data_IF_995172218837
#
_entry.id   IF_995172218837
#
_cell.length_a   1.000
_cell.length_b   1.000
_cell.length_c   1.000
_cell.angle_alpha   90.00
_cell.angle_beta   90.00
_cell.angle_gamma   90.00
#
_symmetry.space_group_name_H-M   'P 1'
#
loop_
_entity.id
_entity.type
_entity.pdbx_description
1 polymer ?
#
# COMPACT_ATOMS: atom_id res chain seq x y z
N UNK A 1 22.39 -10.57 -4.46
CA UNK A 1 21.49 -9.20 -4.80
C UNK A 1 20.78 -8.77 -3.72
N UNK A 2 20.10 -9.40 -2.19
CA UNK A 2 19.82 -9.20 -1.73
C UNK A 2 20.19 -7.82 -0.65
N UNK A 3 21.45 -7.64 -0.34
CA UNK A 3 22.24 -6.46 0.23
C UNK A 3 22.16 -5.15 -0.77
N UNK A 4 22.38 -5.65 -1.98
CA UNK A 4 22.01 -4.19 -3.08
C UNK A 4 20.65 -4.27 -2.91
N UNK A 5 19.46 -4.57 -3.10
CA UNK A 5 18.56 -4.13 -2.98
C UNK A 5 18.08 -3.35 -1.59
N UNK A 6 18.50 -4.05 -0.44
CA UNK A 6 18.21 -3.40 0.92
C UNK A 6 18.91 -2.00 1.04
N UNK A 7 20.33 -1.97 0.67
CA UNK A 7 20.75 -0.71 0.39
C UNK A 7 20.37 0.57 -0.73
N UNK A 8 19.47 -0.12 -1.46
CA UNK A 8 18.54 0.86 -2.54
C UNK A 8 17.33 1.00 -2.17
N UNK A 9 16.96 -0.14 -1.39
CA UNK A 9 14.95 0.60 -0.49
C UNK A 9 15.37 1.28 0.34
N UNK A 10 16.49 1.15 1.28
CA UNK A 10 16.70 2.63 2.07
C UNK A 10 17.02 3.84 1.67
N UNK A 11 17.46 3.73 0.46
CA UNK A 11 17.97 5.45 -0.24
C UNK A 11 16.77 5.85 -0.71
N UNK A 12 15.95 4.85 -1.72
CA UNK A 12 14.83 5.13 -2.44
C UNK A 12 13.64 5.53 -1.72
N UNK A 13 13.17 4.88 -0.37
CA UNK A 13 12.25 4.48 0.62
C UNK A 13 13.01 5.28 2.05
N UNK A 14 13.31 5.87 1.93
CA UNK A 14 13.32 7.14 3.23
C UNK A 14 12.27 7.78 4.01
N UNK A 15 12.45 7.16 5.27
CA UNK A 15 10.85 7.46 6.44
C UNK A 15 10.85 9.07 6.51
N UNK A 16 9.92 8.93 6.35
CA UNK A 16 9.05 10.82 6.66
C UNK A 16 8.73 10.78 8.09
N UNK A 17 9.09 11.90 8.87
CA UNK A 17 8.89 11.99 10.09
C UNK A 17 6.87 11.60 10.60
N UNK A 18 7.05 11.11 11.42
CA UNK A 18 5.62 10.64 11.49
C UNK A 18 4.26 11.91 11.57
N UNK A 19 4.73 13.04 12.31
CA UNK A 19 3.96 14.14 12.03
C UNK A 19 3.89 14.58 10.46
N UNK A 20 4.42 14.42 9.86
CA UNK A 20 4.70 14.62 8.30
C UNK A 20 3.65 13.82 7.49
N UNK A 21 3.36 12.46 7.61
CA UNK A 21 3.30 11.54 7.47
C UNK A 21 1.45 11.62 6.39
N UNK A 22 0.54 11.97 7.38
CA UNK A 22 -0.80 12.43 7.08
C UNK A 22 -1.16 13.05 6.73
N UNK A 23 -0.54 14.53 6.81
CA UNK A 23 -0.59 15.34 5.52
C UNK A 23 -0.19 15.53 4.21
N UNK A 24 1.24 14.43 4.19
CA UNK A 24 1.77 14.39 2.85
C UNK A 24 0.66 13.25 2.44
N UNK A 25 0.15 12.20 2.65
CA UNK A 25 -0.97 11.12 2.20
C UNK A 25 -2.31 11.84 1.79
N UNK A 26 -2.85 12.91 2.95
CA UNK A 26 -3.81 13.70 2.26
C UNK A 26 -3.81 14.51 1.22
N UNK A 27 -2.60 15.49 0.86
CA UNK A 27 -2.58 16.07 -0.42
C UNK A 27 -1.90 14.84 -1.81
N UNK A 28 -1.36 14.28 -1.44
CA UNK A 28 -0.89 13.41 -2.27
C UNK A 28 -2.21 12.20 -3.05
N UNK A 29 -3.31 11.68 -2.47
CA UNK A 29 -4.06 11.23 -2.78
C UNK A 29 -5.61 12.13 -2.96
N UNK A 30 -5.27 13.18 -2.81
CA UNK A 30 -6.54 14.04 -3.22
C UNK A 30 -7.16 14.42 -4.61
N UNK A 31 -6.11 14.10 -5.46
CA UNK A 31 -6.45 14.13 -6.78
C UNK A 31 -6.87 13.20 -7.34
N UNK A 32 -7.00 11.58 -6.25
CA UNK A 32 -7.61 10.20 -6.95
C UNK A 32 -9.13 10.76 -7.60
N UNK A 33 -9.17 9.86 -8.77
CA UNK A 33 -10.31 9.85 -9.69
C UNK A 33 -11.21 8.63 -9.25
N UNK A 34 -10.26 8.05 -8.08
CA UNK A 34 -11.23 6.40 -8.07
C UNK A 34 -11.46 5.39 -9.03
N UNK A 35 -10.36 5.53 -9.66
CA UNK A 35 -10.43 4.52 -11.30
C UNK A 35 -9.92 3.07 -11.07
N UNK A 36 -9.55 2.96 -9.94
CA UNK A 36 -9.36 1.54 -9.33
C UNK A 36 -7.92 0.69 -10.37
N UNK A 37 -6.99 1.60 -10.92
CA UNK A 37 -5.98 1.47 -11.78
C UNK A 37 -5.13 0.78 -10.86
N UNK A 38 -4.79 1.27 -9.51
CA UNK A 38 -3.61 0.76 -8.66
C UNK A 38 -3.83 -0.88 -7.90
N UNK A 39 -5.07 -0.84 -8.23
CA UNK A 39 -5.82 -2.15 -7.23
C UNK A 39 -5.68 -3.39 -8.29
N UNK A 40 -5.76 -3.13 -9.49
CA UNK A 40 -6.22 -4.28 -10.60
C UNK A 40 -4.56 -4.36 -11.03
N UNK A 41 -3.59 -3.67 -10.77
CA UNK A 41 -2.48 -3.63 -11.39
C UNK A 41 -1.66 -4.78 -10.09
N UNK A 42 -1.59 -4.38 -9.02
CA UNK A 42 -1.11 -4.95 -8.37
C UNK A 42 -0.85 -6.15 -7.43
N UNK A 43 0.05 -7.20 -7.30
CA UNK A 43 0.08 -8.71 -7.55
C UNK A 43 0.19 -9.29 -6.33
N UNK A 44 -0.11 -8.28 -5.02
CA UNK A 44 -0.57 -9.13 -3.81
C UNK A 44 -2.18 -8.34 -3.43
N UNK A 45 -2.80 -8.16 -4.04
CA UNK A 45 -4.04 -7.11 -3.97
C UNK A 45 -4.91 -8.84 -4.12
N UNK A 46 -5.43 -9.65 -3.49
CA UNK A 46 -5.66 -11.10 -3.66
C UNK A 46 -7.07 -11.05 -3.81
N UNK A 47 -7.83 -9.66 -3.42
CA UNK A 47 -9.50 -9.24 -3.32
C UNK A 47 -9.73 -9.13 -5.04
N UNK A 48 -10.67 -9.83 -5.55
CA UNK A 48 -10.99 -9.88 -7.14
C UNK A 48 -12.27 -8.60 -6.97
N UNK A 49 -12.87 -9.17 -7.88
CA UNK A 49 -14.32 -7.87 -8.25
C UNK A 49 -14.82 -7.60 -6.72
N UNK A 50 -15.22 -8.62 -6.33
CA UNK A 50 -16.14 -8.54 -5.17
C UNK A 50 -15.22 -8.06 -3.98
N UNK A 51 -14.16 -7.04 -4.03
CA UNK A 51 -13.31 -6.53 -2.97
C UNK A 51 -14.37 -5.21 -2.41
N UNK A 52 -14.82 -5.72 -1.31
CA UNK A 52 -15.75 -4.73 -0.06
C UNK A 52 -14.95 -3.29 -0.20
N UNK A 53 -13.58 -3.25 -0.43
CA UNK A 53 -12.87 -1.92 -0.47
C UNK A 53 -13.36 -0.75 -1.55
N UNK A 54 -13.58 -1.47 -2.82
CA UNK A 54 -14.29 -0.85 -3.98
C UNK A 54 -15.49 0.01 -3.67
N UNK A 55 -16.10 -0.55 -2.77
CA UNK A 55 -17.34 -0.31 -2.34
C UNK A 55 -17.10 1.57 -1.68
N UNK A 56 -16.18 1.81 -0.86
CA UNK A 56 -15.57 2.57 -0.14
C UNK A 56 -15.46 3.75 -0.63
N UNK A 57 -16.00 3.99 -2.09
CA UNK A 57 -15.91 5.70 -3.16
C UNK A 57 -17.46 6.12 -2.68
N UNK A 58 -17.73 7.17 -2.25
CA UNK A 58 -19.25 7.72 -2.31
C UNK A 58 -19.11 8.65 -3.50
N UNK A 59 -19.55 9.30 -4.19
CA UNK A 59 -19.76 10.50 -4.95
C UNK A 59 -20.20 11.63 -4.15
N UNK A 60 -20.58 11.67 -2.95
CA UNK A 60 -21.00 12.07 -1.90
C UNK A 60 -20.10 12.14 -0.34
N UNK A 61 -19.14 11.73 -0.84
CA UNK A 61 -17.83 12.06 0.10
C UNK A 61 -16.76 12.86 -0.04
N UNK A 62 -16.90 13.81 0.44
CA UNK A 62 -15.72 15.33 0.46
C UNK A 62 -14.73 14.28 0.95
N UNK A 63 -14.50 13.42 1.14
CA UNK A 63 -12.97 13.15 2.13
C UNK A 63 -12.08 13.27 1.11
N UNK A 64 -10.48 14.13 1.52
CA UNK A 64 -9.17 14.21 0.38
C UNK A 64 -8.90 12.79 0.45
N UNK A 65 -8.93 11.75 1.49
CA UNK A 65 -8.39 10.39 1.45
C UNK A 65 -9.68 9.41 1.26
N UNK A 66 -9.74 9.07 0.04
CA UNK A 66 -10.91 8.05 0.36
C UNK A 66 -11.12 6.68 1.38
N UNK A 67 -11.51 6.28 1.94
CA UNK A 67 -11.86 5.24 2.65
C UNK A 67 -11.09 3.91 1.78
N UNK A 68 -10.97 3.75 0.79
CA UNK A 68 -10.36 2.76 -0.17
C UNK A 68 -9.27 3.17 0.04
N UNK A 69 -8.50 3.95 0.09
CA UNK A 69 -6.85 4.08 0.26
C UNK A 69 -6.12 3.67 1.71
N UNK A 70 -7.21 4.17 2.98
CA UNK A 70 -6.95 4.07 3.78
C UNK A 70 -7.12 2.09 4.42
N UNK A 71 -8.17 1.65 3.78
CA UNK A 71 -7.99 0.13 3.75
C UNK A 71 -6.91 -0.56 3.06
N UNK A 72 -6.72 -0.04 1.93
CA UNK A 72 -5.84 -0.42 0.94
C UNK A 72 -4.81 -0.32 1.71
N UNK A 73 -4.55 0.60 2.48
CA UNK A 73 -3.39 0.50 3.50
C UNK A 73 -2.63 -0.17 4.40
N UNK A 74 -3.99 -0.40 5.29
CA UNK A 74 -3.95 -1.54 6.43
C UNK A 74 -3.60 -2.99 5.63
N UNK A 75 -4.45 -3.53 4.48
CA UNK A 75 -4.33 -4.51 3.90
C UNK A 75 -3.15 -5.06 3.26
N UNK A 76 -2.27 -4.02 2.47
CA UNK A 76 -0.82 -4.20 2.22
C UNK A 76 0.53 -3.96 3.05
N UNK A 77 -0.10 -3.81 4.43
CA UNK A 77 0.92 -3.48 5.33
C UNK A 77 2.25 -4.33 5.43
N UNK A 78 2.15 -5.43 5.58
CA UNK A 78 2.95 -6.67 5.29
C UNK A 78 3.27 -7.02 4.42
N UNK A 79 2.21 -6.99 3.11
CA UNK A 79 2.15 -8.01 1.91
C UNK A 79 3.06 -6.91 0.76
N UNK A 80 3.03 -5.55 1.03
CA UNK A 80 3.38 -4.87 -0.12
C UNK A 80 5.14 -5.03 -0.50
N UNK A 81 5.27 -5.68 -1.61
CA UNK A 81 6.59 -5.86 -2.34
C UNK A 81 7.43 -4.62 -3.22
N UNK A 82 6.74 -3.50 -2.79
CA UNK A 82 7.49 -2.28 -3.65
C UNK A 82 7.83 -2.60 -4.98
N UNK A 83 6.72 -3.24 -5.96
CA UNK A 83 7.09 -3.62 -6.98
C UNK A 83 6.78 -1.98 -8.29
N UNK A 84 6.18 -0.99 -7.78
CA UNK A 84 6.07 0.10 -8.26
C UNK A 84 4.67 0.04 -9.19
N UNK A 85 3.75 -0.87 -9.59
CA UNK A 85 2.89 -0.78 -10.83
C UNK A 85 2.30 0.01 -10.67
N UNK A 86 1.65 0.20 -9.01
CA UNK A 86 0.47 0.78 -8.60
C UNK A 86 0.83 2.32 -8.85
N UNK A 87 2.04 2.78 -8.76
CA UNK A 87 2.15 4.39 -9.53
C UNK A 87 2.42 4.75 -10.83
N UNK A 88 2.62 3.28 -11.71
CA UNK A 88 2.85 3.30 -13.45
C UNK A 88 1.62 3.31 -13.58
N UNK A 89 0.22 2.93 -13.33
CA UNK A 89 -0.64 3.40 -13.97
C UNK A 89 -1.53 4.09 -13.40
N UNK A 90 -1.12 5.25 -12.58
CA UNK A 90 -1.74 5.90 -11.85
C UNK A 90 -1.73 6.92 -13.22
N UNK A 91 -3.26 7.35 -13.54
CA UNK A 91 -3.37 8.26 -14.64
C UNK A 91 -3.41 9.89 -14.10
N UNK A 92 -3.15 10.06 -12.93
CA UNK A 92 -3.56 11.03 -12.16
C UNK A 92 -1.73 11.27 -11.15
N UNK A 93 -0.79 10.57 -11.54
CA UNK A 93 0.67 10.53 -11.64
C UNK A 93 0.60 11.14 -9.73
N UNK A 94 -0.16 10.09 -8.91
CA UNK A 94 0.40 9.32 -8.14
C UNK A 94 0.85 8.96 -7.41
N UNK A 95 2.33 9.26 -6.81
CA UNK A 95 3.28 8.27 -5.92
C UNK A 95 2.51 7.01 -4.92
N UNK A 96 1.37 6.38 -5.43
CA UNK A 96 0.83 5.15 -4.30
C UNK A 96 2.04 4.13 -3.75
N UNK A 97 3.27 3.80 -4.57
CA UNK A 97 4.05 3.00 -4.29
C UNK A 97 5.24 3.27 -3.10
N UNK A 98 5.04 5.07 -2.96
CA UNK A 98 6.07 5.49 -1.95
C UNK A 98 5.46 5.94 -0.98
N UNK A 99 3.94 6.00 -0.97
CA UNK A 99 2.92 6.32 0.05
C UNK A 99 2.70 4.58 0.67
N UNK A 100 2.36 3.53 0.26
CA UNK A 100 2.54 1.88 0.44
C UNK A 100 3.59 2.01 1.05
N UNK A 101 4.87 2.02 0.73
CA UNK A 101 6.17 1.37 1.16
C UNK A 101 6.80 1.96 2.30
N UNK A 102 5.99 3.29 2.38
CA UNK A 102 6.05 4.15 4.08
C UNK A 102 5.17 3.70 5.25
N UNK A 103 4.01 2.98 4.93
CA UNK A 103 3.76 2.15 5.69
C UNK A 103 3.78 0.88 6.21
N UNK A 104 4.59 0.32 4.76
CA UNK A 104 4.73 -1.10 4.81
C UNK A 104 6.07 -1.30 5.52
N UNK A 105 7.01 -0.67 4.86
CA UNK A 105 8.75 -1.12 5.59
C UNK A 105 8.58 -1.11 7.19
N UNK A 106 7.90 -0.11 7.99
CA UNK A 106 7.59 -0.60 9.55
C UNK A 106 7.17 -1.46 9.98
N UNK A 107 5.81 -1.74 8.92
CA UNK A 107 4.89 -3.37 9.68
C UNK A 107 6.10 -4.31 9.50
N UNK A 108 6.64 -4.50 8.45
CA UNK A 108 7.64 -5.52 7.85
C UNK A 108 8.51 -5.97 8.91
N UNK A 109 9.33 -4.37 9.27
CA UNK A 109 10.68 -4.60 10.21
C UNK A 109 9.93 -5.26 11.03
N UNK A 110 8.90 -4.48 12.22
CA UNK A 110 8.24 -4.83 13.60
C UNK A 110 8.12 -6.28 13.79
N UNK A 111 7.86 -6.80 12.33
CA UNK A 111 7.31 -8.13 12.32
C UNK A 111 8.59 -9.24 11.91
N UNK A 112 9.19 -8.45 11.72
CA UNK A 112 10.79 -9.41 11.08
C UNK A 112 10.19 -10.29 10.04
N UNK A 113 9.38 -9.83 9.16
CA UNK A 113 8.74 -10.56 8.16
C UNK A 113 9.03 -10.08 6.68
N UNK A 114 9.32 -10.56 5.80
CA UNK A 114 9.82 -10.07 4.47
C UNK A 114 8.58 -11.07 3.25
N UNK A 115 8.21 -10.39 2.72
CA UNK A 115 6.78 -11.13 1.91
C UNK A 115 7.63 -11.62 0.30
N UNK A 116 7.44 -12.78 0.53
CA UNK A 116 7.55 -13.49 -0.91
C UNK A 116 8.64 -14.67 -0.83
N UNK A 117 9.64 -14.37 0.65
CA UNK A 117 10.91 -15.26 0.84
C UNK A 117 10.31 -16.61 0.94
N UNK A 118 9.36 -16.70 1.53
CA UNK A 118 8.98 -18.39 1.62
C UNK A 118 7.27 -18.46 1.31
N UNK A 119 7.31 -19.43 0.74
CA UNK A 119 5.73 -19.88 -0.23
C UNK A 119 4.95 -20.71 0.87
N UNK A 120 5.16 -21.33 1.86
CA UNK A 120 4.17 -21.55 2.85
C UNK A 120 3.92 -20.80 4.04
N UNK A 121 4.80 -19.33 4.15
CA UNK A 121 4.52 -18.68 5.39
C UNK A 121 3.46 -17.94 5.15
N UNK A 122 2.28 -17.83 5.55
CA UNK A 122 1.34 -16.93 5.36
C UNK A 122 1.71 -15.46 5.85
N UNK A 123 1.21 -14.16 5.19
CA UNK A 123 1.79 -13.20 5.99
C UNK A 123 0.80 -12.78 6.75
N UNK A 124 1.49 -12.21 7.70
CA UNK A 124 0.96 -12.17 8.95
C UNK A 124 -0.59 -11.18 9.24
N UNK A 125 -1.03 -10.73 8.34
CA UNK A 125 -2.57 -10.11 8.17
C UNK A 125 -3.59 -11.25 7.80
N UNK A 126 -2.95 -12.05 7.08
CA UNK A 126 -3.45 -13.50 7.12
C UNK A 126 -3.67 -14.59 7.44
N UNK A 127 -2.85 -14.27 9.23
CA UNK A 127 -3.15 -15.56 10.22
C UNK A 127 -4.11 -14.68 11.56
N UNK A 128 -4.52 -13.20 11.55
CA UNK A 128 -5.48 -13.25 12.12
C UNK A 128 -7.12 -14.23 11.74
N UNK A 129 -6.95 -15.37 12.71
CA UNK A 129 -8.39 -16.02 12.20
C UNK A 129 -9.59 -15.09 13.44
N UNK A 130 -9.95 -13.97 12.76
CA UNK A 130 -11.53 -13.67 13.08
C UNK A 130 -12.47 -15.16 13.41
N UNK A 131 -12.80 -15.27 14.79
CA UNK A 131 -13.42 -16.31 14.90
C UNK A 131 -14.95 -15.79 15.11
#
# INVERSE_FOLDING_TARGET
MVKMGETTQEKVFTQMPDEERLPYYREALADCIDCGGCKLACPVCSCGDDAKCTLFHNLGDNYKMSMFHLVRLLHLSDSCIGCGQCTDVCPVDIPITRIQMSFSIPVQTRLNYKPGMNADEKPPFFEVMIQ
#
